data_IF_458481043663
#
_entry.id   IF_458481043663
#
_cell.length_a   1.000
_cell.length_b   1.000
_cell.length_c   1.000
_cell.angle_alpha   90.00
_cell.angle_beta   90.00
_cell.angle_gamma   90.00
#
_symmetry.space_group_name_H-M   'P 1'
#
loop_
_entity.id
_entity.type
_entity.pdbx_description
1 polymer ?
#
# COMPACT_ATOMS: atom_id res chain seq x y z
N UNK A 1 8.62 -33.53 -10.59
CA UNK A 1 9.06 -32.23 -10.84
C UNK A 1 9.71 -31.98 -9.22
N UNK A 2 9.90 -30.70 -9.29
CA UNK A 2 10.50 -30.43 -7.77
C UNK A 2 9.95 -29.28 -7.07
N UNK A 3 9.34 -29.43 -6.49
CA UNK A 3 9.05 -27.66 -6.23
C UNK A 3 9.76 -27.28 -4.74
N UNK A 4 9.81 -26.34 -4.76
CA UNK A 4 10.78 -25.06 -3.88
C UNK A 4 9.92 -25.05 -2.68
N UNK A 5 10.62 -24.94 -1.51
CA UNK A 5 10.06 -24.61 -0.23
C UNK A 5 9.22 -23.45 0.09
N UNK A 6 9.64 -22.27 -0.89
CA UNK A 6 9.07 -21.31 -0.63
C UNK A 6 7.86 -21.06 -1.50
N UNK A 7 7.47 -21.52 -2.19
CA UNK A 7 6.24 -21.81 -2.75
C UNK A 7 5.13 -22.52 -1.81
N UNK A 8 6.23 -22.81 -0.64
CA UNK A 8 4.76 -23.17 0.31
C UNK A 8 4.22 -22.50 1.19
N UNK A 9 3.59 -21.38 0.35
CA UNK A 9 3.44 -19.98 1.12
C UNK A 9 1.48 -20.23 0.72
N UNK A 10 0.45 -19.80 2.07
CA UNK A 10 -0.91 -20.04 2.29
C UNK A 10 -1.40 -19.01 0.85
N UNK A 11 -2.42 -19.80 0.53
CA UNK A 11 -3.55 -18.94 -0.81
C UNK A 11 -3.95 -17.70 0.24
N UNK A 12 -4.16 -16.51 -0.92
CA UNK A 12 -4.58 -15.45 0.03
C UNK A 12 -5.90 -15.89 -0.34
N UNK A 13 -6.48 -16.00 0.56
CA UNK A 13 -8.00 -16.69 0.71
C UNK A 13 -9.27 -16.26 0.10
N UNK A 14 -8.74 -14.29 -0.11
CA UNK A 14 -10.10 -13.14 -0.18
C UNK A 14 -10.10 -13.24 -1.87
N UNK A 15 -9.15 -14.41 -2.71
CA UNK A 15 -9.08 -14.52 -4.20
C UNK A 15 -9.63 -15.77 -4.58
N UNK A 16 -9.56 -16.72 -3.42
CA UNK A 16 -10.49 -18.03 -3.38
C UNK A 16 -11.89 -17.68 -3.07
N UNK A 17 -12.08 -16.49 -2.12
CA UNK A 17 -13.52 -16.56 -2.18
C UNK A 17 -14.32 -15.77 -3.09
N UNK A 18 -13.08 -14.85 -3.60
CA UNK A 18 -13.72 -14.63 -5.07
C UNK A 18 -14.33 -14.71 -5.86
N UNK A 19 -13.27 -15.82 -6.33
CA UNK A 19 -13.89 -16.88 -7.47
C UNK A 19 -15.26 -17.85 -7.14
N UNK A 20 -15.25 -17.99 -5.88
CA UNK A 20 -16.34 -18.88 -5.84
C UNK A 20 -17.47 -17.65 -5.49
N UNK A 21 -17.41 -16.74 -5.87
CA UNK A 21 -18.74 -15.55 -5.86
C UNK A 21 -19.00 -15.44 -7.45
N UNK A 22 -17.67 -15.18 -7.60
CA UNK A 22 -18.01 -15.14 -9.12
C UNK A 22 -18.82 -16.87 -10.37
N UNK A 23 -18.52 -17.69 -9.75
CA UNK A 23 -18.87 -19.04 -9.80
C UNK A 23 -20.24 -19.15 -9.64
N UNK A 24 -20.90 -18.65 -8.48
CA UNK A 24 -22.04 -18.70 -7.78
C UNK A 24 -22.96 -17.86 -8.61
N UNK A 25 -22.33 -16.62 -9.36
CA UNK A 25 -23.31 -15.68 -9.87
C UNK A 25 -23.42 -16.06 -11.31
N UNK A 26 -22.29 -16.53 -12.10
CA UNK A 26 -22.39 -17.64 -13.33
C UNK A 26 -23.83 -18.95 -12.93
N UNK A 27 -24.24 -18.87 -12.03
CA UNK A 27 -25.07 -20.36 -11.71
C UNK A 27 -26.27 -19.63 -11.66
N UNK A 28 -26.01 -17.99 -11.41
CA UNK A 28 -27.35 -16.82 -11.28
C UNK A 28 -27.90 -16.67 -10.15
N UNK A 29 -26.95 -17.19 -9.12
CA UNK A 29 -27.10 -16.64 -7.90
C UNK A 29 -26.61 -14.68 -7.92
N UNK A 30 -27.43 -14.18 -7.10
CA UNK A 30 -27.24 -12.64 -6.28
C UNK A 30 -26.53 -13.08 -5.60
N UNK A 31 -24.94 -12.25 -5.78
CA UNK A 31 -23.96 -12.03 -4.49
C UNK A 31 -23.68 -10.54 -3.88
N UNK A 32 -23.70 -10.28 -2.76
CA UNK A 32 -23.33 -9.10 -2.16
C UNK A 32 -22.00 -9.32 -1.93
N UNK A 33 -20.97 -8.53 -2.84
CA UNK A 33 -19.45 -8.24 -2.04
C UNK A 33 -19.00 -7.51 -1.51
N UNK A 34 -18.45 -8.55 -0.23
CA UNK A 34 -17.84 -7.87 0.66
C UNK A 34 -16.63 -8.44 0.91
N UNK A 35 -16.15 -9.66 0.32
CA UNK A 35 -14.70 -10.06 0.58
C UNK A 35 -13.69 -9.30 -0.13
N UNK A 36 -13.50 -8.16 -0.97
CA UNK A 36 -12.27 -7.66 -1.56
C UNK A 36 -12.24 -6.11 -0.48
N UNK A 37 -11.69 -5.80 -0.25
CA UNK A 37 -11.51 -4.37 -0.40
C UNK A 37 -10.88 -3.33 -1.24
N UNK A 38 -12.06 -3.45 -2.43
CA UNK A 38 -11.34 -2.25 -3.62
C UNK A 38 -12.09 -0.97 -3.81
N UNK A 39 -11.72 -0.25 -4.03
CA UNK A 39 -12.78 1.04 -4.61
C UNK A 39 -14.21 0.31 -5.80
N UNK A 40 -15.14 0.83 -5.27
CA UNK A 40 -16.42 0.38 -6.82
C UNK A 40 -16.67 1.51 -7.30
N UNK A 41 -15.59 2.39 -7.86
CA UNK A 41 -15.67 3.29 -8.84
C UNK A 41 -14.70 3.15 -9.94
N UNK A 42 -14.54 3.13 -11.23
CA UNK A 42 -13.59 3.51 -12.54
C UNK A 42 -12.48 4.50 -12.00
N UNK A 43 -11.45 3.71 -12.50
CA UNK A 43 -10.43 5.34 -12.35
C UNK A 43 -11.15 6.27 -13.42
N UNK A 44 -10.41 7.72 -12.46
CA UNK A 44 -11.23 8.74 -13.32
C UNK A 44 -10.71 8.87 -14.48
N UNK A 45 -11.88 9.66 -14.90
CA UNK A 45 -12.30 9.80 -16.42
C UNK A 45 -10.79 10.32 -17.37
N UNK A 46 -10.30 11.38 -16.52
CA UNK A 46 -9.04 12.02 -17.44
C UNK A 46 -7.69 11.03 -17.54
N UNK A 47 -7.27 9.80 -17.05
CA UNK A 47 -6.99 8.48 -16.47
C UNK A 47 -6.90 7.98 -17.89
N UNK A 48 -8.77 7.74 -18.06
CA UNK A 48 -8.82 6.56 -18.84
C UNK A 48 -8.68 7.47 -20.84
N UNK A 49 -9.34 8.52 -20.64
CA UNK A 49 -9.16 9.47 -21.83
C UNK A 49 -7.49 9.50 -22.52
N UNK A 50 -6.51 9.98 -21.11
CA UNK A 50 -5.37 9.42 -21.57
C UNK A 50 -4.70 8.65 -22.16
N UNK A 51 -4.78 8.07 -21.82
CA UNK A 51 -4.56 6.27 -22.06
C UNK A 51 -5.29 6.02 -23.28
N UNK A 52 -6.72 6.12 -23.58
CA UNK A 52 -7.17 5.67 -25.24
C UNK A 52 -6.27 6.95 -25.92
N UNK A 53 -5.94 8.06 -25.90
CA UNK A 53 -4.87 8.79 -26.49
C UNK A 53 -3.93 8.15 -26.89
N UNK A 54 -3.14 7.88 -25.58
CA UNK A 54 -1.38 7.38 -26.07
C UNK A 54 -1.86 5.90 -26.60
N UNK A 55 -2.78 5.38 -26.60
CA UNK A 55 -3.03 3.84 -27.78
C UNK A 55 -2.46 4.08 -28.97
N UNK A 56 -3.57 5.43 -29.69
CA UNK A 56 -3.30 5.75 -30.99
C UNK A 56 -1.89 6.68 -31.43
N UNK A 57 -1.06 7.16 -29.97
CA UNK A 57 -0.02 8.03 -30.90
C UNK A 57 1.35 7.12 -30.17
N UNK A 58 1.75 6.55 -29.81
CA UNK A 58 2.63 5.88 -28.63
C UNK A 58 2.96 4.32 -28.62
N UNK A 59 3.90 4.25 -29.45
CA UNK A 59 4.48 2.20 -29.32
C UNK A 59 4.01 1.97 -27.59
N UNK A 60 4.20 2.45 -26.89
CA UNK A 60 4.12 1.94 -25.07
C UNK A 60 4.93 0.84 -24.93
N UNK A 61 6.17 1.05 -25.30
CA UNK A 61 7.72 0.36 -25.54
C UNK A 61 7.96 0.18 -23.88
N UNK A 62 9.37 0.11 -23.51
CA UNK A 62 9.68 0.16 -22.45
C UNK A 62 10.19 1.50 -21.97
N UNK A 63 9.73 1.93 -20.81
CA UNK A 63 10.33 2.68 -19.71
C UNK A 63 11.47 2.90 -19.11
N UNK A 64 12.04 3.87 -18.42
CA UNK A 64 13.46 3.42 -17.63
C UNK A 64 12.42 2.87 -16.35
N UNK A 65 13.55 2.19 -15.82
CA UNK A 65 13.35 1.38 -14.45
C UNK A 65 12.50 1.54 -13.70
N UNK A 66 12.97 2.99 -12.92
CA UNK A 66 12.46 3.64 -11.74
C UNK A 66 11.29 4.22 -12.47
N UNK A 67 10.40 4.11 -13.81
CA UNK A 67 9.21 4.52 -13.97
C UNK A 67 9.63 6.23 -14.86
N UNK A 68 8.44 6.40 -15.40
CA UNK A 68 8.22 7.61 -16.06
C UNK A 68 8.84 8.68 -15.56
N UNK A 69 9.63 10.00 -16.12
CA UNK A 69 10.51 11.20 -15.18
C UNK A 69 9.45 11.61 -14.91
N UNK A 70 8.38 12.41 -15.74
CA UNK A 70 7.22 13.23 -15.20
C UNK A 70 6.02 12.49 -14.01
N UNK A 71 6.18 11.02 -14.25
CA UNK A 71 5.56 10.79 -12.95
C UNK A 71 6.08 10.73 -11.69
N UNK A 72 7.37 10.36 -11.84
CA UNK A 72 8.22 10.83 -10.24
C UNK A 72 8.08 11.88 -9.35
N UNK A 73 7.98 13.05 -11.15
CA UNK A 73 8.14 14.28 -10.51
C UNK A 73 7.00 15.25 -9.79
N UNK A 74 5.64 14.42 -10.21
CA UNK A 74 4.26 14.73 -9.93
C UNK A 74 4.41 14.19 -8.78
N UNK A 75 4.68 12.60 -8.21
CA UNK A 75 4.42 12.18 -7.02
C UNK A 75 5.41 12.87 -6.17
N UNK A 76 6.20 13.13 -6.38
CA UNK A 76 7.33 14.43 -5.37
C UNK A 76 6.44 15.40 -5.32
N UNK A 77 5.78 16.49 -6.38
CA UNK A 77 4.97 17.34 -5.81
C UNK A 77 3.88 16.93 -5.35
N UNK A 78 3.43 15.75 -5.29
CA UNK A 78 2.04 15.50 -4.07
C UNK A 78 2.50 15.46 -2.60
N UNK A 79 3.64 14.68 -2.46
CA UNK A 79 4.02 14.94 -1.27
C UNK A 79 4.64 16.40 -0.33
N UNK A 80 4.68 17.53 -1.25
CA UNK A 80 4.85 18.95 -0.83
C UNK A 80 3.60 19.53 -0.79
N UNK A 81 2.06 18.75 -1.52
CA UNK A 81 0.78 19.87 -1.77
C UNK A 81 0.35 18.58 -0.22
N UNK A 82 0.11 17.55 -0.17
CA UNK A 82 0.11 16.45 1.33
C UNK A 82 0.51 16.90 2.42
N UNK A 83 1.54 17.07 2.69
CA UNK A 83 2.36 16.69 4.05
C UNK A 83 3.59 18.35 3.76
N UNK A 84 3.68 18.90 2.77
CA UNK A 84 4.74 19.96 3.22
C UNK A 84 6.20 19.26 3.06
N UNK A 85 5.68 17.97 2.60
CA UNK A 85 7.59 17.40 2.34
C UNK A 85 8.20 18.04 0.80
N UNK A 86 9.44 18.53 1.20
CA UNK A 86 10.12 18.47 -0.19
C UNK A 86 10.68 17.68 -0.49
N UNK A 87 10.04 16.50 -1.64
CA UNK A 87 10.79 15.11 -1.77
C UNK A 87 11.54 15.63 -3.03
N UNK A 88 12.64 14.81 -3.18
CA UNK A 88 13.63 14.45 -4.36
C UNK A 88 12.79 13.73 -5.15
N UNK A 89 12.51 13.92 -6.67
CA UNK A 89 12.12 12.85 -7.18
C UNK A 89 12.95 11.66 -7.69
N UNK A 90 14.33 11.96 -7.58
CA UNK A 90 15.38 10.81 -7.44
C UNK A 90 15.30 9.67 -6.63
N UNK A 91 14.31 10.26 -5.72
CA UNK A 91 13.80 8.61 -4.55
C UNK A 91 12.72 8.63 -4.92
N UNK A 92 11.67 8.64 -5.53
CA UNK A 92 10.67 8.28 -6.08
C UNK A 92 10.93 6.68 -6.92
N UNK A 93 10.35 5.93 -6.83
CA UNK A 93 10.24 4.65 -7.91
C UNK A 93 8.82 3.84 -7.64
N UNK A 94 8.79 4.18 -9.34
CA UNK A 94 6.96 3.58 -9.95
C UNK A 94 7.60 2.25 -9.76
N UNK A 95 6.69 1.16 -9.63
CA UNK A 95 6.00 -0.07 -9.23
C UNK A 95 5.03 -0.84 -9.70
N UNK A 96 4.94 -1.62 -9.95
CA UNK A 96 3.85 -2.87 -10.34
C UNK A 96 2.70 -3.34 -9.30
N UNK A 97 2.38 -2.21 -8.88
CA UNK A 97 1.51 -1.90 -8.08
C UNK A 97 2.20 -1.98 -6.26
N UNK A 98 1.58 -1.86 -5.14
CA UNK A 98 2.23 -2.10 -4.15
C UNK A 98 2.99 -3.27 -3.69
N UNK A 99 2.14 -4.55 -4.63
CA UNK A 99 2.62 -5.95 -4.25
C UNK A 99 4.49 -5.32 -5.29
N UNK A 100 4.79 -5.21 -6.31
CA UNK A 100 5.68 -4.72 -6.74
C UNK A 100 6.62 -4.11 -5.92
N UNK A 101 6.34 -3.09 -4.98
CA UNK A 101 6.83 -2.17 -4.02
C UNK A 101 7.03 -3.24 -3.02
N UNK A 102 6.45 -4.29 -2.46
CA UNK A 102 6.98 -4.88 -1.08
C UNK A 102 8.25 -5.63 -1.85
N UNK A 103 7.66 -6.43 -2.93
CA UNK A 103 8.93 -7.75 -3.84
C UNK A 103 10.11 -6.69 -3.42
N UNK A 104 10.28 -5.80 -4.01
CA UNK A 104 11.46 -5.13 -4.13
C UNK A 104 12.14 -4.63 -3.00
N UNK A 105 11.24 -4.11 -2.32
CA UNK A 105 11.55 -3.27 -0.56
C UNK A 105 12.50 -4.43 0.27
N UNK A 106 11.88 -5.61 0.20
CA UNK A 106 12.10 -6.53 0.81
C UNK A 106 13.38 -7.39 0.43
N UNK A 107 13.33 -7.46 -0.93
CA UNK A 107 14.54 -8.28 -1.59
C UNK A 107 15.47 -7.25 -1.45
N UNK A 108 16.08 -6.41 -1.59
CA UNK A 108 16.78 -4.73 -0.83
C UNK A 108 17.30 -4.49 0.45
N UNK A 109 16.29 -5.08 1.30
CA UNK A 109 16.29 -4.78 2.71
C UNK A 109 17.03 -6.13 3.48
N UNK A 110 16.32 -6.89 2.88
CA UNK A 110 16.46 -8.42 3.91
C UNK A 110 17.34 -9.42 3.37
N UNK A 111 18.09 -9.96 4.30
CA UNK A 111 18.82 -11.56 3.72
C UNK A 111 17.38 -12.81 4.03
N UNK A 112 17.79 -14.05 3.48
CA UNK A 112 17.07 -15.08 3.71
C UNK A 112 17.35 -15.44 5.51
N UNK A 113 16.40 -15.43 6.08
CA UNK A 113 16.21 -16.05 7.07
C UNK A 113 16.53 -14.94 8.49
N UNK A 114 16.01 -13.48 7.87
CA UNK A 114 15.48 -12.35 8.46
C UNK A 114 14.54 -12.27 8.62
N UNK A 115 14.37 -12.20 10.47
CA UNK A 115 13.33 -11.60 11.33
C UNK A 115 12.51 -10.28 10.86
N UNK A 116 11.42 -9.95 10.49
CA UNK A 116 10.63 -8.86 10.09
C UNK A 116 8.93 -8.49 10.83
N UNK A 117 9.37 -7.50 11.80
CA UNK A 117 8.26 -7.30 12.61
C UNK A 117 6.68 -7.23 11.66
N UNK A 118 5.53 -7.39 11.82
CA UNK A 118 4.81 -7.27 10.84
C UNK A 118 3.26 -6.89 11.92
N UNK A 119 2.36 -6.44 12.07
CA UNK A 119 1.47 -5.79 12.96
C UNK A 119 0.48 -6.99 12.63
N UNK A 120 -0.35 -7.64 14.04
CA UNK A 120 -1.22 -8.40 13.83
C UNK A 120 -2.60 -7.98 14.74
N UNK A 121 -3.49 -8.25 13.93
CA UNK A 121 -4.39 -8.36 12.33
C UNK A 121 -3.18 -7.19 11.45
N UNK A 122 -3.03 -7.87 10.32
CA UNK A 122 -2.30 -7.30 9.29
C UNK A 122 -2.54 -8.02 8.02
N UNK A 123 -2.49 -7.12 6.92
CA UNK A 123 -2.75 -7.24 5.44
C UNK A 123 -1.91 -8.61 5.13
N UNK A 124 -3.03 -9.62 5.15
CA UNK A 124 -1.92 -11.37 4.66
C UNK A 124 -0.86 -10.86 3.68
N UNK A 125 -0.73 -10.43 3.12
CA UNK A 125 0.13 -10.67 1.63
C UNK A 125 1.57 -10.54 2.44
N UNK A 126 1.59 -9.45 3.43
CA UNK A 126 3.15 -8.97 3.59
C UNK A 126 4.02 -10.45 4.00
N UNK A 127 3.27 -10.95 5.00
CA UNK A 127 3.58 -12.45 5.48
C UNK A 127 3.81 -13.43 4.51
N UNK A 128 2.99 -13.58 3.98
CA UNK A 128 3.59 -14.48 1.79
C UNK A 128 4.50 -14.02 1.64
N UNK A 129 4.83 -12.63 1.38
CA UNK A 129 6.04 -12.12 0.33
C UNK A 129 6.89 -12.36 1.12
N UNK A 130 7.38 -12.16 2.60
CA UNK A 130 8.32 -12.44 3.11
C UNK A 130 8.17 -13.63 2.95
N UNK A 131 7.85 -14.73 3.43
CA UNK A 131 7.91 -16.29 3.70
C UNK A 131 8.67 -16.92 2.28
N UNK A 132 7.76 -16.04 0.90
CA UNK A 132 8.02 -16.47 -0.56
C UNK A 132 9.38 -15.99 -0.90
N UNK A 133 9.79 -14.55 -0.17
CA UNK A 133 11.30 -14.61 -0.05
C UNK A 133 11.92 -14.91 0.44
N UNK A 134 12.13 -15.83 1.54
CA UNK A 134 12.69 -16.79 2.46
C UNK A 134 12.88 -15.84 3.96
N UNK A 135 12.33 -14.74 4.03
CA UNK A 135 12.44 -13.94 5.29
C UNK A 135 11.20 -15.10 6.18
N UNK A 136 11.47 -14.27 7.78
CA UNK A 136 10.82 -15.07 8.79
C UNK A 136 9.44 -13.95 9.37
N UNK A 137 8.12 -13.80 9.00
CA UNK A 137 7.76 -12.72 9.68
C UNK A 137 7.39 -13.00 10.93
N UNK A 138 6.94 -11.98 12.21
CA UNK A 138 6.46 -11.98 13.28
C UNK A 138 5.70 -11.25 13.31
N UNK A 139 4.95 -12.10 13.90
CA UNK A 139 3.61 -11.27 14.58
C UNK A 139 3.80 -10.27 15.84
N UNK A 140 3.87 -9.37 15.62
CA UNK A 140 3.57 -7.84 16.88
C UNK A 140 2.24 -7.99 16.95
N UNK A 141 1.75 -8.91 18.08
CA UNK A 141 0.21 -8.58 18.70
C UNK A 141 -0.34 -7.38 19.08
N UNK A 142 -1.35 -6.79 18.61
CA UNK A 142 -2.33 -5.29 18.39
C UNK A 142 -3.40 -5.68 19.58
N UNK A 143 -3.68 -4.31 20.22
CA UNK A 143 -4.86 -4.69 20.87
C UNK A 143 -5.90 -3.69 20.46
N UNK A 144 -7.41 -3.48 20.97
CA UNK A 144 -8.05 -2.37 20.76
C UNK A 144 -7.81 -1.23 21.79
N UNK A 145 -6.61 -1.27 22.99
CA UNK A 145 -6.15 -0.51 23.51
C UNK A 145 -5.43 0.17 22.89
N UNK A 146 -4.47 0.09 21.83
CA UNK A 146 -3.44 0.53 21.02
C UNK A 146 -3.97 0.85 19.90
N UNK A 147 -5.62 0.84 19.72
CA UNK A 147 -6.68 0.71 18.05
C UNK A 147 -6.37 -0.24 16.93
N UNK A 148 -5.34 -1.29 17.59
CA UNK A 148 -4.59 -2.16 16.93
C UNK A 148 -3.45 -1.99 15.46
N UNK A 149 -2.93 -0.94 16.64
CA UNK A 149 -1.70 -0.56 15.57
C UNK A 149 -0.60 -1.11 17.12
N UNK A 150 0.44 -0.84 16.03
CA UNK A 150 1.64 -1.66 16.99
C UNK A 150 2.25 -0.70 17.87
N UNK A 151 3.07 -0.94 18.78
CA UNK A 151 3.99 -0.10 19.74
C UNK A 151 5.09 0.02 19.88
N UNK A 152 5.88 0.49 20.09
CA UNK A 152 7.19 0.36 20.29
C UNK A 152 7.92 -0.67 22.05
N UNK A 153 7.39 -0.18 22.30
CA UNK A 153 7.33 -1.66 23.51
C UNK A 153 7.02 -3.17 22.53
N UNK A 154 6.33 -3.31 22.10
CA UNK A 154 6.06 -4.92 21.58
C UNK A 154 7.04 -5.22 20.55
N UNK A 155 7.90 -4.65 20.25
CA UNK A 155 9.36 -5.09 19.68
C UNK A 155 10.54 -4.70 20.22
N UNK A 156 10.48 -4.56 21.19
CA UNK A 156 11.81 -4.16 22.68
C UNK A 156 12.43 -5.22 22.93
N UNK A 157 13.65 -5.44 22.55
CA UNK A 157 14.42 -6.47 22.97
C UNK A 157 14.36 -7.74 21.69
N UNK A 158 13.09 -7.79 21.08
CA UNK A 158 13.19 -8.64 19.85
C UNK A 158 14.67 -8.28 18.39
N UNK A 159 15.05 -9.33 18.07
CA UNK A 159 16.09 -9.42 17.20
C UNK A 159 15.40 -9.42 15.78
N UNK A 160 15.30 -7.92 15.62
CA UNK A 160 14.04 -7.65 14.30
C UNK A 160 15.28 -6.86 12.94
N UNK A 161 15.17 -7.92 11.79
CA UNK A 161 16.05 -6.59 10.70
C UNK A 161 14.93 -5.34 10.46
N UNK A 162 14.12 -5.78 10.39
CA UNK A 162 13.01 -5.00 9.89
C UNK A 162 11.48 -4.80 10.71
N UNK A 163 10.90 -3.68 10.68
CA UNK A 163 9.24 -3.26 11.19
C UNK A 163 8.97 -3.06 9.99
N UNK A 164 7.60 -3.45 9.73
CA UNK A 164 6.66 -2.87 8.67
C UNK A 164 5.46 -2.34 9.85
N UNK A 165 5.07 -1.42 9.14
CA UNK A 165 3.51 -0.62 10.00
C UNK A 165 2.98 -0.11 8.69
N UNK A 166 1.69 -0.34 8.72
CA UNK A 166 0.85 0.00 7.88
C UNK A 166 -0.43 1.53 8.39
N UNK A 167 -0.76 2.39 7.58
CA UNK A 167 -1.50 3.55 8.38
C UNK A 167 -1.89 4.12 7.34
N UNK A 168 -3.68 4.10 7.28
CA UNK A 168 -4.47 3.65 7.89
C UNK A 168 -4.04 1.92 7.69
N UNK A 169 -4.40 1.35 8.56
CA UNK A 169 -3.89 -0.42 8.62
C UNK A 169 -5.40 -1.07 7.74
N UNK A 170 -4.97 -1.94 7.46
CA UNK A 170 -5.57 -3.36 6.73
C UNK A 170 -5.88 -4.28 7.92
N UNK A 171 -7.04 -4.72 8.33
CA UNK A 171 -8.19 -4.58 8.74
C UNK A 171 -8.95 -3.26 8.76
N UNK A 172 -8.31 -2.85 9.72
CA UNK A 172 -8.94 -1.98 10.66
C UNK A 172 -9.00 -0.73 10.57
N UNK A 173 -8.22 0.06 9.59
CA UNK A 173 -8.83 1.11 9.13
C UNK A 173 -8.44 1.98 10.29
N UNK A 174 -7.38 1.68 11.37
CA UNK A 174 -6.97 2.42 12.16
C UNK A 174 -5.34 3.68 11.82
N UNK A 175 -5.59 4.53 11.85
CA UNK A 175 -4.32 5.34 11.87
C UNK A 175 -3.08 5.82 13.00
N UNK A 176 -2.19 5.68 12.79
CA UNK A 176 -0.99 6.03 13.86
C UNK A 176 -0.64 7.86 13.52
N UNK A 177 -0.89 8.45 14.93
CA UNK A 177 -0.60 9.51 14.80
C UNK A 177 1.04 9.95 14.97
N UNK A 178 1.12 11.09 14.79
CA UNK A 178 3.03 12.03 14.76
C UNK A 178 3.31 11.23 15.61
N UNK A 179 3.51 11.34 16.71
CA UNK A 179 3.87 10.81 18.13
C UNK A 179 3.92 9.10 18.24
N UNK A 180 3.23 8.40 17.71
CA UNK A 180 3.24 7.26 17.71
C UNK A 180 3.89 6.28 16.48
N UNK A 181 3.97 6.92 15.11
CA UNK A 181 4.56 6.61 14.02
C UNK A 181 6.08 7.06 14.31
N UNK A 182 6.41 8.16 15.21
CA UNK A 182 7.80 9.29 15.34
C UNK A 182 8.32 7.68 16.59
N UNK A 183 7.40 7.29 17.53
CA UNK A 183 8.20 6.33 18.40
C UNK A 183 9.11 4.92 17.40
N UNK A 184 7.95 4.65 17.01
CA UNK A 184 8.20 3.42 16.35
C UNK A 184 9.71 3.68 15.29
N UNK A 185 9.54 4.57 14.25
CA UNK A 185 10.64 4.79 13.62
C UNK A 185 11.74 5.23 14.65
N UNK A 186 11.91 5.64 15.37
CA UNK A 186 12.92 5.91 16.09
C UNK A 186 13.27 4.83 17.15
N UNK A 187 12.48 3.65 17.86
CA UNK A 187 13.31 2.69 18.00
C UNK A 187 13.40 1.72 17.27
N UNK A 188 12.99 1.61 16.22
CA UNK A 188 13.33 0.63 14.69
C UNK A 188 14.94 1.20 14.35
N UNK A 189 14.70 2.16 14.08
CA UNK A 189 16.71 2.70 13.66
C UNK A 189 17.14 2.51 14.74
N UNK A 190 17.05 3.12 16.53
CA UNK A 190 18.08 2.75 17.55
C UNK A 190 17.84 1.32 17.77
N UNK A 191 17.29 0.13 17.31
CA UNK A 191 17.49 -1.17 17.11
C UNK A 191 17.89 -1.57 15.76
N UNK A 192 18.65 -0.69 14.93
CA UNK A 192 19.93 -1.28 13.46
C UNK A 192 18.52 -1.68 12.64
N UNK A 193 17.19 -1.58 12.95
CA UNK A 193 16.09 -2.50 12.30
C UNK A 193 15.77 -1.67 11.44
N UNK A 194 15.09 -1.73 9.71
CA UNK A 194 14.81 -0.99 8.54
C UNK A 194 12.91 -0.98 8.84
N UNK A 195 12.73 0.39 8.36
CA UNK A 195 11.91 1.00 8.85
C UNK A 195 11.04 1.08 7.28
N UNK A 196 9.82 0.25 6.95
CA UNK A 196 8.84 0.35 6.13
C UNK A 196 7.21 0.68 6.46
N UNK A 197 7.13 1.58 6.09
CA UNK A 197 5.62 2.41 6.10
C UNK A 197 4.51 2.25 4.72
N UNK A 198 3.56 1.31 5.27
CA UNK A 198 2.76 1.10 3.72
C UNK A 198 1.70 2.28 4.29
N UNK A 199 1.59 3.11 3.35
CA UNK A 199 0.87 4.23 3.14
C UNK A 199 -0.51 4.07 2.17
N UNK A 200 -0.43 2.87 1.96
CA UNK A 200 -1.38 2.58 0.31
C UNK A 200 -2.78 3.40 0.65
N UNK A 201 -3.51 3.80 1.44
CA UNK A 201 -4.88 4.91 2.10
C UNK A 201 -4.63 5.92 2.31
N UNK A 202 -3.75 6.55 2.31
CA UNK A 202 -3.37 8.32 2.22
C UNK A 202 -4.00 8.80 1.40
N UNK A 203 -4.51 10.04 1.31
CA UNK A 203 -5.98 10.20 0.83
C UNK A 203 -7.31 9.66 1.30
N UNK A 204 -7.51 8.68 1.54
CA UNK A 204 -8.68 7.94 2.41
C UNK A 204 -8.96 8.00 3.58
N UNK A 205 -8.53 9.27 4.40
CA UNK A 205 -9.04 9.83 5.58
C UNK A 205 -10.51 10.42 5.87
N UNK A 206 -10.76 10.28 6.89
CA UNK A 206 -12.09 10.86 7.48
C UNK A 206 -12.15 12.31 8.37
N UNK A 207 -11.14 12.45 9.44
CA UNK A 207 -11.44 13.42 10.61
C UNK A 207 -9.89 13.46 10.24
N UNK A 208 -9.23 13.12 10.41
CA UNK A 208 -7.61 13.75 10.42
C UNK A 208 -6.62 13.37 9.35
N UNK A 209 -5.56 14.02 8.35
CA UNK A 209 -4.96 13.45 8.23
C UNK A 209 -3.90 12.75 8.64
N UNK A 210 -3.26 11.63 7.31
CA UNK A 210 -2.95 10.53 7.49
C UNK A 210 -1.48 11.43 7.89
N UNK A 211 -0.18 10.97 8.44
CA UNK A 211 1.37 11.67 8.67
C UNK A 211 1.90 10.12 7.99
N UNK A 212 3.14 10.82 6.91
CA UNK A 212 3.87 10.18 6.19
C UNK A 212 5.25 9.85 6.99
N UNK A 213 5.74 8.76 6.66
CA UNK A 213 7.02 8.82 7.65
C UNK A 213 8.03 9.43 7.18
N UNK A 214 7.87 9.85 6.01
CA UNK A 214 8.80 11.30 5.38
C UNK A 214 8.85 13.00 6.37
N UNK A 215 7.68 12.85 7.02
CA UNK A 215 7.87 14.01 7.85
C UNK A 215 8.59 13.61 8.97
N UNK A 216 8.95 12.50 8.93
CA UNK A 216 9.69 12.05 10.40
C UNK A 216 11.49 11.89 10.56
N UNK A 217 11.44 11.19 9.40
CA UNK A 217 13.00 10.97 8.33
C UNK A 217 13.02 10.61 7.44
N UNK A 218 14.31 10.63 6.79
CA UNK A 218 14.41 10.40 5.13
C UNK A 218 15.20 9.05 5.07
N UNK A 219 15.43 8.19 6.22
CA UNK A 219 15.69 6.81 6.48
C UNK A 219 14.77 5.93 6.67
N UNK A 220 13.51 6.09 5.75
CA UNK A 220 12.63 5.09 5.99
C UNK A 220 12.32 4.56 4.71
N UNK A 221 11.45 3.58 3.92
CA UNK A 221 10.55 3.03 2.98
C UNK A 221 9.26 3.63 2.98
N UNK A 222 8.89 4.32 1.98
CA UNK A 222 7.71 4.68 2.22
C UNK A 222 6.76 3.96 1.06
N UNK A 223 5.70 3.12 0.99
CA UNK A 223 5.50 2.28 0.03
C UNK A 223 3.45 3.17 0.00
N UNK A 224 3.39 3.08 -0.93
CA UNK A 224 1.78 3.69 -2.02
C UNK A 224 1.36 3.30 -2.81
N UNK A 225 0.39 3.46 -3.61
CA UNK A 225 -0.07 2.82 -4.90
C UNK A 225 -1.17 3.73 -5.19
N UNK A 226 -1.29 3.73 -6.60
CA UNK A 226 -3.16 3.96 -7.10
C UNK A 226 -4.18 3.13 -7.02
N UNK A 227 -3.98 2.17 -6.63
CA UNK A 227 -4.72 1.64 -6.03
C UNK A 227 -6.23 1.64 -5.80
N UNK A 228 -6.14 2.45 -4.56
CA UNK A 228 -7.36 2.76 -3.30
C UNK A 228 -7.53 4.36 -3.49
N UNK A 229 -7.02 5.63 -3.11
CA UNK A 229 -7.48 6.45 -3.93
C UNK A 229 -7.93 7.31 -5.34
N UNK A 230 -6.55 6.22 -5.94
CA UNK A 230 -7.19 6.58 -7.34
C UNK A 230 -8.05 5.61 -8.07
N UNK A 231 -8.45 4.81 -7.40
CA UNK A 231 -9.13 3.76 -7.98
C UNK A 231 -8.63 3.28 -8.96
N UNK A 232 -7.76 3.03 -9.00
CA UNK A 232 -6.84 2.36 -10.04
C UNK A 232 -6.04 0.79 -9.80
N UNK A 233 -7.01 -0.55 -9.02
CA UNK A 233 -6.33 -1.18 -8.87
C UNK A 233 -6.07 -2.44 -9.71
N UNK A 234 -6.63 -2.48 -10.84
CA UNK A 234 -6.88 -3.31 -11.87
C UNK A 234 -5.28 -2.82 -12.48
N UNK A 235 -5.19 -1.94 -12.25
CA UNK A 235 -3.68 -0.87 -13.23
C UNK A 235 -2.66 -1.23 -12.90
N UNK A 236 -2.17 -1.96 -11.62
CA UNK A 236 -1.14 -2.14 -11.32
C UNK A 236 0.29 -1.20 -11.28
N UNK A 237 -0.22 -0.19 -10.27
CA UNK A 237 0.72 0.86 -10.92
C UNK A 237 0.63 1.85 -9.33
N UNK A 238 1.78 1.57 -8.39
CA UNK A 238 2.34 2.01 -7.28
C UNK A 238 3.81 2.92 -7.47
N UNK A 239 4.22 3.11 -6.02
CA UNK A 239 5.41 4.06 -5.91
C UNK A 239 5.64 3.82 -4.54
N UNK A 240 6.94 3.62 -4.55
CA UNK A 240 7.62 3.63 -2.96
C UNK A 240 8.70 5.04 -3.15
N UNK A 241 9.01 5.50 -1.87
CA UNK A 241 10.22 6.43 -1.64
C UNK A 241 11.04 5.79 -1.14
N UNK A 242 12.79 5.42 -1.59
CA UNK A 242 13.47 5.56 -0.66
C UNK A 242 14.63 6.30 -0.51
N UNK A 243 15.14 5.93 0.88
CA UNK A 243 16.75 6.34 0.81
C UNK A 243 17.49 6.77 -0.23
N UNK A 244 18.36 7.83 -0.66
CA UNK A 244 18.90 8.72 -1.60
C UNK A 244 20.20 7.13 -1.85
N UNK A 245 20.79 6.40 -1.15
CA UNK A 245 21.40 5.67 -1.41
C UNK A 245 21.37 4.19 -1.75
N UNK A 246 20.38 4.02 -1.97
CA UNK A 246 19.36 2.98 -2.08
C UNK A 246 18.33 2.73 -3.22
N UNK A 247 18.53 4.24 -3.79
CA UNK A 247 18.03 4.01 -5.31
C UNK A 247 18.80 3.60 -5.97
N UNK A 248 20.05 3.32 -6.38
CA UNK A 248 20.03 2.55 -7.07
C UNK A 248 20.54 0.76 -6.97
N UNK A 249 20.37 0.44 -5.90
CA UNK A 249 20.10 -1.01 -5.00
C UNK A 249 18.57 -1.18 -5.62
N UNK A 250 17.59 -0.71 -5.48
CA UNK A 250 16.41 -0.67 -6.16
C UNK A 250 16.37 -0.79 -7.30
N UNK A 251 16.91 0.01 -8.06
CA UNK A 251 17.20 0.29 -9.64
C UNK A 251 17.61 -1.05 -10.67
N UNK A 252 18.66 -1.58 -9.49
CA UNK A 252 19.06 -2.94 -10.11
C UNK A 252 18.11 -4.34 -9.99
N UNK A 253 17.41 -4.21 -9.34
CA UNK A 253 16.49 -5.22 -8.52
C UNK A 253 15.79 -5.16 -9.43
N UNK A 254 15.18 -3.79 -9.69
CA UNK A 254 14.36 -3.78 -10.67
C UNK A 254 14.04 -4.10 -12.09
N UNK A 255 15.16 -3.66 -12.58
CA UNK A 255 15.73 -3.71 -13.87
C UNK A 255 15.70 -5.20 -14.42
N UNK A 256 16.36 -6.35 -13.36
CA UNK A 256 16.37 -7.25 -13.54
C UNK A 256 14.71 -8.19 -13.26
N UNK A 257 14.24 -8.17 -12.06
CA UNK A 257 13.15 -8.32 -11.67
C UNK A 257 11.57 -8.01 -12.71
N UNK A 258 12.15 -6.91 -13.10
CA UNK A 258 10.43 -6.05 -14.01
C UNK A 258 11.13 -5.99 -14.99
N UNK A 259 12.29 -5.23 -15.72
CA UNK A 259 12.62 -4.50 -16.54
C UNK A 259 12.50 -2.68 -16.20
N UNK A 260 10.80 -2.33 -16.37
CA UNK A 260 9.98 -1.56 -16.05
C UNK A 260 8.96 -1.67 -15.77
N UNK A 261 7.81 -0.59 -14.67
CA UNK A 261 6.78 -0.60 -14.35
C UNK A 261 5.96 -0.61 -16.08
N UNK A 262 4.47 -1.30 -15.91
CA UNK A 262 3.76 -0.76 -17.49
C UNK A 262 3.22 0.58 -17.83
N UNK A 263 4.39 0.78 -18.76
CA UNK A 263 3.93 2.30 -19.39
C UNK A 263 3.08 2.62 -19.41
N UNK A 264 1.49 1.81 -19.80
CA UNK A 264 0.48 2.47 -20.14
C UNK A 264 -0.14 2.87 -18.58
N UNK A 265 -0.49 1.66 -17.65
CA UNK A 265 -0.38 2.27 -15.94
C UNK A 265 0.25 3.62 -16.16
N UNK A 266 1.33 3.82 -16.30
CA UNK A 266 2.02 4.67 -15.71
C UNK A 266 1.29 6.66 -16.38
N UNK A 267 1.47 6.21 -17.95
CA UNK A 267 0.53 7.51 -18.56
C UNK A 267 -0.88 7.48 -17.52
N UNK A 268 -1.71 6.88 -17.32
CA UNK A 268 -3.04 6.52 -16.97
C UNK A 268 -2.61 7.13 -15.15
N UNK A 269 -2.30 7.14 -14.43
CA UNK A 269 -1.84 7.64 -13.15
C UNK A 269 -0.81 9.03 -13.09
N UNK A 270 -0.25 9.62 -14.06
CA UNK A 270 -0.03 11.08 -13.90
C UNK A 270 -1.04 11.52 -14.69
N UNK A 271 -1.93 11.08 -15.31
CA UNK A 271 -3.62 11.74 -15.70
C UNK A 271 -4.99 12.03 -14.80
N UNK A 272 -4.63 10.84 -13.90
CA UNK A 272 -5.05 10.53 -12.76
C UNK A 272 -4.98 11.84 -11.54
N UNK A 273 -3.99 12.13 -11.24
CA UNK A 273 -3.46 13.34 -10.69
C UNK A 273 -3.66 14.00 -10.80
N UNK A 274 -4.15 14.55 -11.96
CA UNK A 274 -4.86 15.80 -11.73
C UNK A 274 -6.73 15.95 -11.98
N UNK A 275 -7.09 14.95 -11.71
CA UNK A 275 -8.66 14.80 -11.47
C UNK A 275 -9.13 14.82 -9.93
N UNK A 276 -8.83 15.86 -9.38
CA UNK A 276 -8.56 16.09 -7.76
C UNK A 276 -10.48 16.26 -7.86
N UNK A 277 -11.46 16.89 -8.93
CA UNK A 277 -12.80 16.90 -8.41
C UNK A 277 -12.96 15.06 -8.45
N UNK A 278 -13.17 14.80 -9.16
CA UNK A 278 -13.80 12.95 -8.94
C UNK A 278 -12.91 12.58 -7.76
N UNK A 279 -12.15 12.53 -7.67
CA UNK A 279 -11.23 11.93 -6.32
C UNK A 279 -11.91 12.57 -5.47
N UNK A 280 -12.64 13.82 -5.24
CA UNK A 280 -13.33 14.43 -4.22
C UNK A 280 -14.64 13.40 -3.74
N UNK A 281 -15.72 13.46 -4.81
CA UNK A 281 -16.74 13.26 -4.90
C UNK A 281 -16.84 11.44 -4.77
N UNK A 282 -15.54 10.87 -5.06
CA UNK A 282 -15.54 9.13 -4.63
C UNK A 282 -15.17 9.11 -3.06
N UNK A 283 -14.41 10.33 -2.35
CA UNK A 283 -14.51 10.23 -0.74
C UNK A 283 -15.64 10.73 -0.14
N UNK A 284 -16.38 11.72 -0.65
CA UNK A 284 -17.86 12.13 0.03
C UNK A 284 -18.44 10.53 -0.24
N UNK A 285 -18.30 9.90 -0.98
CA UNK A 285 -19.38 8.44 -0.71
C UNK A 285 -18.66 7.59 0.39
N UNK A 286 -17.32 7.28 0.65
CA UNK A 286 -16.95 6.83 1.63
C UNK A 286 -17.32 7.24 2.61
N UNK A 287 -17.28 8.41 3.23
CA UNK A 287 -17.56 9.24 4.12
C UNK A 287 -18.93 9.25 4.49
N UNK A 288 -19.79 9.32 3.86
CA UNK A 288 -21.84 8.93 3.49
C UNK A 288 -21.65 7.57 3.87
N UNK A 289 -20.71 6.38 3.52
CA UNK A 289 -20.91 5.27 3.29
C UNK A 289 -20.63 4.80 5.22
N UNK A 290 -19.46 4.72 5.25
CA UNK A 290 -18.81 4.91 6.52
C UNK A 290 -19.55 5.59 7.57
N UNK A 291 -20.22 6.68 7.46
CA UNK A 291 -21.79 7.09 8.30
C UNK A 291 -22.48 6.04 8.52
N UNK A 292 -23.28 5.92 7.27
CA UNK A 292 -24.19 4.70 7.32
C UNK A 292 -23.86 3.29 8.07
N UNK A 293 -22.58 3.04 7.94
CA UNK A 293 -22.07 1.81 8.88
C UNK A 293 -21.85 1.72 10.33
N UNK A 294 -21.76 2.72 10.87
CA UNK A 294 -21.29 3.48 12.31
C UNK A 294 -22.76 3.01 12.63
N UNK A 295 -24.02 3.94 12.04
CA UNK A 295 -25.38 4.10 12.64
C UNK A 295 -25.71 2.41 12.58
N UNK A 296 -25.58 1.93 11.42
CA UNK A 296 -26.14 0.96 11.27
C UNK A 296 -25.73 -0.35 11.73
N UNK A 297 -24.64 -0.56 11.86
CA UNK A 297 -24.44 -2.00 12.85
C UNK A 297 -24.39 -2.23 13.59
N UNK A 298 -24.45 -1.08 14.95
CA UNK A 298 -24.85 -1.13 16.29
C UNK A 298 -26.61 -1.64 15.90
N UNK A 299 -27.19 -1.18 15.67
CA UNK A 299 -28.81 -1.85 15.27
C UNK A 299 -28.94 -2.84 14.42
N UNK A 300 -28.33 -3.71 14.13
CA UNK A 300 -27.94 -4.65 13.19
C UNK A 300 -27.31 -5.80 14.62
N UNK A 301 -27.10 -5.44 15.55
CA UNK A 301 -26.45 -6.19 16.74
C UNK A 301 -24.44 -6.43 16.46
N UNK A 302 -24.11 -5.79 16.08
CA UNK A 302 -22.99 -4.86 15.93
C UNK A 302 -22.22 -4.40 16.88
N UNK A 303 -22.07 -4.36 18.14
CA UNK A 303 -21.94 -3.25 19.20
C UNK A 303 -20.28 -3.04 19.15
N UNK A 304 -19.65 -4.27 18.80
CA UNK A 304 -17.85 -3.98 18.93
C UNK A 304 -17.56 -3.52 17.53
N UNK A 305 -17.40 -2.21 17.74
CA UNK A 305 -17.03 -1.38 16.07
C UNK A 305 -15.62 -0.41 16.95
N UNK A 306 -14.65 -0.65 16.29
CA UNK A 306 -13.61 0.19 15.97
C UNK A 306 -14.02 1.04 14.89
N UNK A 307 -14.23 2.41 14.97
CA UNK A 307 -14.31 3.53 13.73
C UNK A 307 -13.27 3.56 13.04
N UNK A 308 -12.96 3.64 12.20
CA UNK A 308 -12.22 3.73 11.13
C UNK A 308 -11.48 5.21 10.73
N UNK A 309 -10.17 5.17 11.03
CA UNK A 309 -10.06 6.77 10.56
C UNK A 309 -9.80 6.96 8.83
N UNK A 310 -9.32 5.88 8.79
CA UNK A 310 -8.89 5.80 7.35
C UNK A 310 -9.50 4.61 6.32
N UNK A 311 -8.94 4.15 5.01
CA UNK A 311 -9.71 3.47 4.30
C UNK A 311 -11.46 3.34 3.92
N UNK A 312 -11.23 1.92 3.18
CA UNK A 312 -13.24 2.14 3.47
C UNK A 312 -13.88 0.70 3.32
#
# INVERSE_FOLDING_TARGET
>A
MRNSRRGAVDPFIVMDVMEAARAAEAAGRHIIHMEVGQPGTPAPQGARDALAQAMQTDALGYTVALGLPALRARIAQLYGEWYGVDLDPARVVVTSGSSGAFILAFTALFDSGDKVGIGAPGYPSYRQILRALGMEPVDLPTSAENRFQPVAADFAGMDLAGLMVASPANPTGTMLDRAALSALIHAAQGAGAAFISDEIYHGIEYEAKAVTALEISDDVYVINSFSKYFSMTGWRVGWMVVPPDHVRIIERIAQNMFICPPHASQIAALAAMECGDELQANMDVYRENRRLMLEGLPKAGFDRIAPPDGAF
#
